data_IF_756790922408
#
_entry.id   IF_756790922408
#
_cell.length_a   1.000
_cell.length_b   1.000
_cell.length_c   1.000
_cell.angle_alpha   90.00
_cell.angle_beta   90.00
_cell.angle_gamma   90.00
#
_symmetry.space_group_name_H-M   'P 1'
#
loop_
_entity.id
_entity.type
_entity.pdbx_description
1 polymer ?
#
# COMPACT_ATOMS: atom_id res chain seq x y z
N UNK A 1 5.62 -16.33 -5.88
CA UNK A 1 3.90 -15.49 -6.41
C UNK A 1 3.73 -14.61 -5.11
N UNK A 2 3.97 -14.39 -3.69
CA UNK A 2 3.90 -13.18 -2.88
C UNK A 2 4.50 -11.82 -3.63
N UNK A 3 5.69 -11.45 -4.42
CA UNK A 3 6.11 -10.25 -4.71
C UNK A 3 4.76 -9.76 -5.97
N UNK A 4 5.12 -10.74 -6.54
CA UNK A 4 4.43 -10.25 -8.03
C UNK A 4 2.86 -9.73 -7.75
N UNK A 5 2.40 -10.42 -6.77
CA UNK A 5 1.44 -9.70 -6.23
C UNK A 5 0.89 -8.64 -5.58
N UNK A 6 2.08 -8.38 -4.79
CA UNK A 6 2.16 -6.88 -4.34
C UNK A 6 2.70 -6.13 -4.94
N UNK A 7 3.26 -6.12 -6.01
CA UNK A 7 4.05 -5.38 -7.38
C UNK A 7 2.23 -5.09 -7.93
N UNK A 8 1.00 -5.57 -8.03
CA UNK A 8 0.36 -5.70 -8.71
C UNK A 8 -0.51 -4.82 -7.67
N UNK A 9 -1.00 -5.00 -6.42
CA UNK A 9 -1.71 -4.65 -5.75
C UNK A 9 -1.37 -2.62 -5.48
N UNK A 10 0.07 -2.66 -5.03
CA UNK A 10 0.77 -1.28 -5.02
C UNK A 10 0.66 -0.47 -6.09
N UNK A 11 0.84 -1.49 -7.59
CA UNK A 11 0.35 -0.39 -8.51
C UNK A 11 -1.13 0.11 -8.33
N UNK A 12 -1.84 -1.03 -8.56
CA UNK A 12 -3.06 -0.45 -8.06
C UNK A 12 -3.26 0.77 -7.72
N UNK A 13 -2.83 0.57 -6.26
CA UNK A 13 -3.00 1.46 -4.87
C UNK A 13 -2.26 2.85 -5.56
N UNK A 14 -1.77 2.83 -6.32
CA UNK A 14 -0.65 3.81 -6.58
C UNK A 14 -1.62 4.89 -7.69
N UNK A 15 -2.15 3.97 -8.05
CA UNK A 15 -2.95 4.56 -9.68
C UNK A 15 -4.49 5.25 -8.65
N UNK A 16 -5.23 4.29 -7.80
CA UNK A 16 -6.19 4.57 -7.10
C UNK A 16 -5.86 5.95 -6.91
N UNK A 17 -4.59 6.27 -5.33
CA UNK A 17 -4.48 7.16 -4.78
C UNK A 17 -4.15 8.18 -5.54
N UNK A 18 -3.97 8.45 -7.01
CA UNK A 18 -3.85 9.87 -7.93
C UNK A 18 -4.84 9.79 -8.50
N UNK A 19 -6.23 9.11 -8.56
CA UNK A 19 -7.14 9.49 -8.99
C UNK A 19 -8.08 10.11 -8.08
N UNK A 20 -7.93 9.80 -6.55
CA UNK A 20 -8.74 9.90 -5.43
C UNK A 20 -7.75 11.36 -5.21
N UNK A 21 -6.67 11.45 -4.99
CA UNK A 21 -5.89 12.60 -4.96
C UNK A 21 -6.13 13.97 -6.01
N UNK A 22 -6.24 13.74 -7.31
CA UNK A 22 -6.82 14.77 -8.54
C UNK A 22 -8.32 14.74 -8.02
N UNK A 23 -9.10 14.48 -7.73
CA UNK A 23 -10.35 14.36 -7.37
C UNK A 23 -10.67 15.38 -5.97
N UNK A 24 -9.83 14.80 -5.07
CA UNK A 24 -9.95 15.87 -3.58
C UNK A 24 -9.06 17.31 -3.99
N UNK A 25 -8.59 17.75 -4.75
CA UNK A 25 -7.91 18.73 -5.42
C UNK A 25 -9.20 20.17 -4.87
N UNK A 26 -10.08 19.99 -5.42
CA UNK A 26 -11.28 21.28 -5.32
C UNK A 26 -11.78 21.16 -4.43
N UNK A 27 -11.85 20.34 -3.27
CA UNK A 27 -12.12 20.20 -2.23
C UNK A 27 -11.54 20.11 -0.99
N UNK A 28 -10.39 19.32 -1.13
CA UNK A 28 -9.60 19.98 0.14
C UNK A 28 -8.04 19.35 -0.13
N UNK A 29 -7.63 20.58 -0.87
CA UNK A 29 -6.19 20.51 -1.64
C UNK A 29 -4.94 19.62 -0.40
N UNK A 30 -5.26 19.91 0.90
CA UNK A 30 -4.16 19.48 1.87
C UNK A 30 -4.72 17.64 1.57
N UNK A 31 -5.63 17.71 1.71
CA UNK A 31 -6.40 16.26 1.87
C UNK A 31 -5.22 15.16 0.13
N UNK A 32 -5.52 16.43 -0.90
CA UNK A 32 -5.42 15.94 -1.83
C UNK A 32 -3.84 15.15 -2.03
N UNK A 33 -2.56 16.32 -1.09
CA UNK A 33 -1.00 16.50 -0.97
C UNK A 33 -1.50 15.09 -0.25
N UNK A 34 -1.89 14.75 0.97
CA UNK A 34 -2.06 13.28 1.70
C UNK A 34 -2.26 12.08 0.49
N UNK A 35 -2.89 12.21 -0.43
CA UNK A 35 -3.16 11.26 -0.80
C UNK A 35 -2.17 10.91 -1.97
N UNK A 36 -1.25 12.21 -2.43
CA UNK A 36 -0.60 11.85 -3.50
C UNK A 36 1.05 11.46 -2.46
N UNK A 37 0.99 11.89 -1.37
CA UNK A 37 2.26 11.16 -0.42
C UNK A 37 2.14 9.87 -0.69
N UNK A 38 0.76 9.01 -0.37
CA UNK A 38 0.77 7.86 -0.06
C UNK A 38 0.84 7.17 -1.55
N UNK A 39 0.52 7.97 -2.40
CA UNK A 39 0.75 7.58 -4.20
C UNK A 39 2.21 7.14 -3.80
N UNK A 40 3.15 7.89 -3.77
CA UNK A 40 4.08 7.96 -3.88
C UNK A 40 5.05 6.92 -3.22
N UNK A 41 4.58 6.46 -2.26
CA UNK A 41 5.20 5.35 -1.22
C UNK A 41 4.75 4.22 -1.88
N UNK A 42 3.23 3.77 -2.05
CA UNK A 42 2.79 3.08 -2.84
C UNK A 42 3.77 2.50 -4.11
N UNK A 43 4.27 3.64 -5.28
CA UNK A 43 4.91 3.50 -6.06
C UNK A 43 6.23 2.97 -5.56
N UNK A 44 7.22 3.36 -4.25
CA UNK A 44 8.43 3.06 -4.07
C UNK A 44 8.04 1.48 -3.62
N UNK A 45 7.23 1.45 -3.03
CA UNK A 45 6.90 0.02 -2.65
C UNK A 45 7.47 -1.07 -3.79
N UNK A 46 6.73 -0.61 -5.23
CA UNK A 46 6.80 -1.38 -6.64
C UNK A 46 8.15 -1.17 -6.88
N UNK A 47 8.87 -0.47 -6.17
CA UNK A 47 9.94 0.23 -7.25
C UNK A 47 11.05 -1.11 -6.34
N UNK A 48 11.03 -0.95 -4.79
CA UNK A 48 11.60 -1.56 -3.81
C UNK A 48 11.35 -3.48 -4.47
N UNK A 49 9.96 -3.97 -4.52
CA UNK A 49 9.99 -4.86 -4.76
C UNK A 49 10.52 -5.38 -6.20
N UNK A 50 10.69 -4.23 -7.09
CA UNK A 50 11.20 -4.60 -8.61
C UNK A 50 12.65 -4.66 -8.26
N UNK A 51 12.92 -3.25 -7.55
CA UNK A 51 14.71 -3.23 -8.34
C UNK A 51 15.54 -3.61 -6.66
N UNK A 52 14.94 -4.17 -5.78
CA UNK A 52 15.48 -4.16 -4.33
C UNK A 52 16.50 -2.93 -4.20
N UNK A 53 16.15 -1.83 -4.78
CA UNK A 53 16.46 -0.91 -3.59
C UNK A 53 15.57 0.03 -3.29
N UNK A 54 16.33 0.78 -2.03
CA UNK A 54 15.05 1.82 -1.70
C UNK A 54 15.28 3.30 -2.13
N UNK A 55 14.44 4.12 -2.07
CA UNK A 55 14.56 5.34 -2.30
C UNK A 55 14.42 6.01 -1.09
N UNK A 56 13.79 5.84 -0.45
CA UNK A 56 12.95 6.59 1.27
C UNK A 56 14.08 5.88 2.25
N UNK A 57 15.27 7.01 2.37
CA UNK A 57 15.89 7.22 3.69
C UNK A 57 14.94 6.14 5.12
N UNK A 58 15.95 5.84 5.46
CA UNK A 58 15.12 4.52 6.54
C UNK A 58 14.67 6.04 7.78
N UNK A 59 15.22 6.56 7.87
CA UNK A 59 15.09 7.92 9.00
C UNK A 59 13.15 8.38 8.53
N UNK A 60 12.90 8.10 7.17
CA UNK A 60 11.23 8.27 7.07
C UNK A 60 10.13 7.08 7.62
N UNK A 61 10.48 5.90 7.92
CA UNK A 61 10.29 4.94 8.34
C UNK A 61 8.35 5.24 9.27
N UNK A 62 8.76 6.19 10.44
CA UNK A 62 7.47 6.59 10.27
C UNK A 62 6.24 7.43 9.46
N UNK A 63 6.60 7.42 8.48
CA UNK A 63 5.87 8.43 7.38
C UNK A 63 5.10 7.16 6.97
N UNK A 64 6.24 5.93 6.24
CA UNK A 64 5.56 5.33 5.83
C UNK A 64 4.93 4.45 6.37
N UNK A 65 5.20 3.95 7.72
CA UNK A 65 4.01 3.64 8.57
C UNK A 65 2.82 4.08 8.59
N UNK A 66 2.32 5.56 8.83
CA UNK A 66 1.29 5.76 8.60
C UNK A 66 0.31 5.62 7.38
N UNK A 67 0.95 5.71 6.20
CA UNK A 67 0.54 5.53 5.12
C UNK A 67 0.36 4.25 4.48
N UNK A 68 0.98 3.31 5.51
CA UNK A 68 0.34 2.15 5.41
C UNK A 68 -0.89 1.72 6.09
N UNK A 69 -1.01 2.61 7.78
CA UNK A 69 -2.21 2.62 8.15
C UNK A 69 -3.43 3.45 7.45
N UNK A 70 -3.04 4.23 6.73
CA UNK A 70 -4.11 4.86 5.64
C UNK A 70 -4.88 4.01 4.20
N UNK A 71 -3.61 3.13 4.03
CA UNK A 71 -4.15 2.44 2.78
C UNK A 71 -4.84 1.08 3.48
N UNK A 72 -4.80 0.87 4.53
CA UNK A 72 -5.66 -0.21 5.65
C UNK A 72 -7.14 0.43 5.62
N UNK A 73 -7.35 1.21 6.13
CA UNK A 73 -8.34 2.26 6.11
C UNK A 73 -9.06 2.72 4.29
N UNK A 74 -8.04 2.88 3.49
CA UNK A 74 -8.57 3.02 2.30
C UNK A 74 -9.16 1.35 2.17
N UNK A 75 -8.52 0.79 2.02
CA UNK A 75 -9.05 -1.33 2.08
C UNK A 75 -10.21 -1.56 2.60
N UNK A 76 -10.40 -0.73 4.04
CA UNK A 76 -11.80 -1.15 5.03
C UNK A 76 -13.09 -0.33 4.14
N UNK A 77 -12.38 0.99 3.58
CA UNK A 77 -13.62 1.86 3.43
C UNK A 77 -14.02 1.05 1.81
N UNK A 78 -13.29 0.50 0.96
CA UNK A 78 -13.39 -0.19 -0.27
C UNK A 78 -14.52 -1.57 -0.10
N UNK A 79 -14.10 -2.31 1.32
CA UNK A 79 -15.13 -3.56 1.85
C UNK A 79 -16.19 -2.71 2.00
N UNK A 80 -16.41 -1.66 3.16
CA UNK A 80 -17.55 -1.34 3.22
C UNK A 80 -18.46 -0.52 2.16
N UNK A 81 -18.19 0.22 1.30
CA UNK A 81 -18.72 0.80 -0.12
C UNK A 81 -18.63 -1.12 -0.60
N UNK A 82 -18.43 -1.66 -1.16
CA UNK A 82 -18.83 -2.87 -1.56
C UNK A 82 -19.81 -3.65 -0.68
N UNK A 83 -20.12 -3.70 0.18
CA UNK A 83 -21.01 -4.35 1.01
C UNK A 83 -22.49 -3.58 0.99
N UNK A 84 -22.49 -2.42 1.22
CA UNK A 84 -22.90 -1.00 1.08
C UNK A 84 -24.25 -1.35 -0.02
N UNK A 85 -23.63 -1.12 -1.21
CA UNK A 85 -23.65 -1.07 -2.33
C UNK A 85 -24.20 -2.04 -3.16
N UNK A 86 -23.54 -3.15 -2.38
CA UNK A 86 -23.74 -4.65 -3.20
C UNK A 86 -25.83 -5.41 -3.37
N UNK A 87 -26.11 -4.99 -2.36
CA UNK A 87 -27.64 -5.09 -3.25
C UNK A 87 -28.47 -3.87 -3.82
N UNK A 88 -27.48 -3.23 -4.14
CA UNK A 88 -28.49 -1.46 -5.06
C UNK A 88 -27.87 -1.89 -6.27
N UNK A 89 -26.78 -2.20 -6.96
CA UNK A 89 -26.21 -2.24 -7.99
C UNK A 89 -25.78 -3.07 -8.56
N UNK A 90 -25.03 -3.30 -9.54
CA UNK A 90 -24.25 -4.35 -10.88
C UNK A 90 -23.19 -5.37 -9.58
N UNK A 91 -23.91 -6.38 -9.11
CA UNK A 91 -23.25 -7.24 -7.83
C UNK A 91 -21.90 -7.91 -7.92
N UNK A 92 -21.80 -7.78 -9.39
CA UNK A 92 -20.18 -8.31 -9.77
C UNK A 92 -18.86 -7.74 -9.24
N UNK A 93 -19.05 -5.92 -9.52
CA UNK A 93 -18.65 -4.59 -9.79
C UNK A 93 -18.27 -5.00 -8.11
N UNK A 94 -19.45 -4.71 -6.96
CA UNK A 94 -19.06 -4.83 -5.78
C UNK A 94 -18.56 -5.90 -5.27
N UNK A 95 -18.49 -7.04 -5.47
CA UNK A 95 -18.09 -8.07 -5.01
C UNK A 95 -16.27 -8.07 -5.20
N UNK A 96 -15.86 -7.44 -6.51
CA UNK A 96 -14.94 -7.45 -6.94
C UNK A 96 -14.29 -5.99 -6.20
N UNK A 97 -14.77 -5.60 -5.92
CA UNK A 97 -14.56 -4.00 -5.17
C UNK A 97 -14.04 -4.22 -3.81
N UNK A 98 -15.13 -4.68 -3.39
CA UNK A 98 -14.99 -5.65 -2.03
C UNK A 98 -13.31 -6.49 -1.84
N UNK A 99 -13.86 -7.20 -2.59
CA UNK A 99 -12.27 -8.82 -2.95
C UNK A 99 -11.14 -7.63 -2.90
N UNK A 100 -10.99 -6.70 -3.87
CA UNK A 100 -9.81 -5.82 -3.91
C UNK A 100 -9.65 -5.06 -2.76
N UNK A 101 -10.19 -4.36 -2.21
CA UNK A 101 -10.52 -4.07 -0.43
C UNK A 101 -9.61 -4.89 0.36
N UNK A 102 -10.54 -6.15 0.53
CA UNK A 102 -9.43 -7.20 1.22
C UNK A 102 -8.15 -7.59 1.18
N UNK A 103 -8.09 -7.52 -0.15
CA UNK A 103 -6.80 -7.62 -0.89
C UNK A 103 -5.48 -6.83 -0.17
N UNK A 104 -6.18 -5.22 0.01
CA UNK A 104 -5.22 -3.96 0.49
C UNK A 104 -5.05 -4.09 1.16
N UNK A 105 -6.27 -4.64 2.25
CA UNK A 105 -6.21 -4.38 3.79
C UNK A 105 -5.19 -5.53 4.08
N UNK A 106 -5.11 -6.75 3.86
CA UNK A 106 -4.21 -7.92 3.71
C UNK A 106 -2.79 -7.69 4.20
N UNK A 107 -2.41 -6.83 2.31
CA UNK A 107 -1.22 -6.43 2.18
C UNK A 107 -0.54 -5.15 3.20
N UNK A 108 -1.49 -4.09 3.60
CA UNK A 108 -0.76 -3.17 4.70
C UNK A 108 -0.76 -3.81 5.93
N UNK A 109 -1.33 -4.81 6.68
CA UNK A 109 -1.01 -5.37 7.62
C UNK A 109 -0.14 -6.23 7.72
N UNK A 110 0.25 -6.98 6.13
CA UNK A 110 1.72 -7.61 6.05
C UNK A 110 3.09 -6.81 6.12
N UNK A 111 2.69 -5.65 5.39
CA UNK A 111 4.03 -4.34 5.59
C UNK A 111 4.09 -3.86 6.59
N UNK A 112 3.10 -3.54 7.68
CA UNK A 112 2.94 -3.11 9.02
C UNK A 112 3.52 -3.74 9.86
N UNK A 113 3.35 -5.15 9.59
CA UNK A 113 3.68 -6.01 10.74
C UNK A 113 5.50 -6.68 10.32
N UNK A 114 5.71 -6.42 8.68
CA UNK A 114 7.10 -6.39 8.59
C UNK A 114 8.52 -5.79 9.13
N UNK A 115 7.59 -4.19 8.95
CA UNK A 115 7.65 -2.95 9.06
C UNK A 115 8.27 -3.38 11.08
N UNK A 116 7.55 -3.61 11.77
CA UNK A 116 7.32 -3.37 13.14
C UNK A 116 8.58 -4.96 13.19
N UNK A 117 8.40 -6.00 12.72
CA UNK A 117 9.30 -7.34 13.04
C UNK A 117 10.79 -6.65 12.70
N UNK A 118 11.13 -5.63 11.79
CA UNK A 118 12.72 -5.56 11.46
C UNK A 118 13.15 -4.27 12.41
N UNK A 119 11.97 -3.93 13.24
CA UNK A 119 12.24 -2.37 14.21
C UNK A 119 12.28 -2.72 15.31
N UNK A 120 11.42 -3.46 15.80
CA UNK A 120 11.49 -4.38 16.87
C UNK A 120 12.58 -5.63 17.63
N UNK A 121 12.75 -5.78 16.66
CA UNK A 121 14.26 -6.86 16.79
C UNK A 121 13.77 -8.36 17.35
N UNK A 122 13.03 -8.98 15.60
CA UNK A 122 13.63 -10.46 15.32
C UNK A 122 14.52 -10.65 14.32
N UNK A 123 16.35 -9.87 14.68
CA UNK A 123 16.92 -10.12 13.62
C UNK A 123 17.03 -11.25 12.78
N UNK A 124 16.18 -11.44 11.69
CA UNK A 124 17.23 -12.01 10.67
C UNK A 124 18.48 -11.15 9.52
N UNK A 125 19.32 -10.79 10.61
CA UNK A 125 20.31 -10.75 9.40
C UNK A 125 20.43 -11.16 8.24
N UNK A 126 19.90 -10.23 7.29
CA UNK A 126 20.22 -10.31 5.82
C UNK A 126 21.01 -9.28 5.45
N UNK A 127 22.23 -9.43 5.35
CA UNK A 127 23.16 -9.18 4.33
C UNK A 127 23.19 -7.68 3.98
N UNK A 128 23.88 -7.26 4.41
CA UNK A 128 24.78 -5.98 4.27
C UNK A 128 25.94 -6.76 4.92
N UNK A 129 26.47 -7.60 3.50
CA UNK A 129 27.97 -7.68 2.79
C UNK A 129 27.90 -9.33 2.68
N UNK A 130 28.82 -9.42 1.73
CA UNK A 130 28.72 -10.97 0.96
C UNK A 130 28.53 -12.09 0.54
N UNK A 131 28.66 -11.88 -0.72
CA UNK A 131 28.45 -12.94 -1.70
C UNK A 131 28.94 -12.43 -3.25
N UNK A 132 30.00 -12.25 -3.13
CA UNK A 132 31.64 -12.31 -3.61
C UNK A 132 31.63 -13.82 -3.38
N UNK A 133 31.42 -14.28 -4.56
CA UNK A 133 31.93 -15.98 -5.12
C UNK A 133 30.53 -16.98 -4.75
N UNK A 134 29.80 -17.30 -5.75
CA UNK A 134 30.19 -17.69 -7.08
C UNK A 134 28.92 -17.92 -7.76
#
# INVERSE_FOLDING_TARGET
MMRIVRIVLNSFCFLLLIFIGVYFIPYNPLLAIFFFLAAFDQLEDVIYYTTKKSIIPPELFVIDFFFEIAMALIGLSLIYFGFVYFGKFFHEVFVLTSFLGMLIVYTSIEDIYIMLRERYGIQVRRGRKKYIEE
#
